data_IF_025330121346
#
_entry.id   IF_025330121346
#
_cell.length_a   1.000
_cell.length_b   1.000
_cell.length_c   1.000
_cell.angle_alpha   90.00
_cell.angle_beta   90.00
_cell.angle_gamma   90.00
#
_symmetry.space_group_name_H-M   'P 1'
#
loop_
_entity.id
_entity.type
_entity.pdbx_description
1 polymer ?
#
# COMPACT_ATOMS: atom_id res chain seq x y z
N UNK A 1 1.20 -0.08 -41.25
CA UNK A 1 1.16 -0.12 -39.61
C UNK A 1 -0.44 0.86 -39.13
N UNK A 2 -1.36 -0.01 -39.16
CA UNK A 2 -2.65 0.54 -38.88
C UNK A 2 -2.77 1.72 -37.60
N UNK A 3 -3.96 2.82 -37.93
CA UNK A 3 -3.78 3.76 -37.27
C UNK A 3 -4.78 3.20 -35.74
N UNK A 4 -5.11 2.23 -35.54
CA UNK A 4 -5.64 1.72 -34.39
C UNK A 4 -4.66 1.23 -33.48
N UNK A 5 -3.28 0.08 -33.68
CA UNK A 5 -1.80 0.47 -33.10
C UNK A 5 -1.48 1.39 -32.54
N UNK A 6 -0.90 2.43 -33.30
CA UNK A 6 -0.41 3.43 -33.02
C UNK A 6 -1.30 4.77 -31.48
N UNK A 7 -2.69 4.35 -32.11
CA UNK A 7 -3.79 4.64 -30.60
C UNK A 7 -3.60 4.19 -29.20
N UNK A 8 -3.62 2.53 -29.52
CA UNK A 8 -3.18 1.78 -28.53
C UNK A 8 -1.95 1.95 -27.77
N UNK A 9 -0.74 2.13 -28.85
CA UNK A 9 0.70 2.25 -27.97
C UNK A 9 0.40 3.69 -26.71
N UNK A 10 -0.26 5.01 -28.02
CA UNK A 10 -0.38 6.44 -27.02
C UNK A 10 -1.13 6.25 -25.97
N UNK A 11 -2.49 5.39 -25.98
CA UNK A 11 -3.36 5.01 -24.55
C UNK A 11 -2.43 4.62 -23.19
N UNK A 12 -1.45 3.38 -23.53
CA UNK A 12 -0.86 2.70 -22.99
C UNK A 12 0.51 3.62 -22.41
N UNK A 13 0.52 4.97 -23.06
CA UNK A 13 1.69 5.63 -22.41
C UNK A 13 0.72 6.58 -21.24
N UNK A 14 -0.19 7.20 -21.80
CA UNK A 14 -1.08 7.83 -20.64
C UNK A 14 -1.46 6.33 -19.51
N UNK A 15 -1.59 5.42 -19.61
CA UNK A 15 -1.94 4.35 -18.86
C UNK A 15 -1.01 4.35 -17.64
N UNK A 16 0.11 4.02 -18.47
CA UNK A 16 1.25 3.98 -17.40
C UNK A 16 1.24 5.27 -16.03
N UNK A 17 1.57 6.38 -16.88
CA UNK A 17 1.62 7.72 -16.26
C UNK A 17 0.58 7.91 -14.72
N UNK A 18 -0.67 7.21 -15.15
CA UNK A 18 -1.92 7.24 -14.43
C UNK A 18 -1.57 6.18 -13.37
N UNK A 19 -0.97 5.15 -13.68
CA UNK A 19 -0.66 4.09 -12.61
C UNK A 19 0.12 4.41 -11.37
N UNK A 20 1.19 5.10 -12.51
CA UNK A 20 2.32 5.90 -11.25
C UNK A 20 1.94 6.40 -10.50
N UNK A 21 1.02 7.67 -11.18
CA UNK A 21 0.62 8.92 -10.41
C UNK A 21 -0.58 8.56 -9.09
N UNK A 22 -1.00 6.86 -9.30
CA UNK A 22 -2.27 6.48 -8.29
C UNK A 22 -1.26 5.54 -7.04
N UNK A 23 -0.40 4.85 -7.96
CA UNK A 23 0.50 4.09 -6.91
C UNK A 23 1.20 5.65 -5.73
N UNK A 24 1.83 6.62 -6.35
CA UNK A 24 2.61 7.65 -5.62
C UNK A 24 1.51 8.27 -4.37
N UNK A 25 0.59 8.41 -5.14
CA UNK A 25 -1.20 9.40 -4.53
C UNK A 25 -1.37 7.45 -3.28
N UNK A 26 -2.03 6.73 -3.52
CA UNK A 26 -2.02 5.51 -2.94
C UNK A 26 -1.07 5.63 -1.37
N UNK A 27 0.67 5.88 -2.03
CA UNK A 27 1.43 5.40 -0.96
C UNK A 27 1.82 7.15 0.23
N UNK A 28 1.18 8.40 -0.53
CA UNK A 28 0.70 9.52 0.29
C UNK A 28 -0.10 9.33 1.67
N UNK A 29 -1.27 8.15 0.87
CA UNK A 29 -2.69 8.18 1.61
C UNK A 29 -2.50 7.93 2.94
N UNK A 30 -2.99 8.51 4.14
CA UNK A 30 -2.64 7.79 5.23
C UNK A 30 -4.10 6.92 6.00
N UNK A 31 -4.74 6.99 4.84
CA UNK A 31 -6.18 7.00 4.70
C UNK A 31 -5.81 4.42 4.48
N UNK A 32 -5.28 3.75 4.79
CA UNK A 32 -4.70 2.21 4.51
C UNK A 32 -6.18 1.52 4.79
N UNK A 33 -6.16 2.07 5.71
CA UNK A 33 -6.98 1.33 7.10
C UNK A 33 -7.60 2.49 8.13
N UNK A 34 -8.60 2.52 8.65
CA UNK A 34 -9.70 2.82 9.85
C UNK A 34 -10.24 1.69 10.68
N UNK A 35 -9.54 2.01 12.09
CA UNK A 35 -9.69 1.24 13.13
C UNK A 35 -10.54 2.17 13.60
N UNK A 36 -12.04 1.54 14.35
CA UNK A 36 -13.01 2.40 15.00
C UNK A 36 -12.93 1.18 16.60
N UNK A 37 -12.75 2.12 17.79
CA UNK A 37 -13.07 1.07 18.84
C UNK A 37 -14.05 0.60 19.49
N UNK A 38 -14.33 -0.39 19.75
CA UNK A 38 -15.99 -1.13 19.77
C UNK A 38 -16.22 -0.25 20.97
N UNK A 39 -17.17 0.46 21.03
CA UNK A 39 -17.86 0.74 22.76
C UNK A 39 -18.54 0.11 23.42
N UNK A 40 -18.02 -0.27 24.57
CA UNK A 40 -18.19 -0.99 25.70
C UNK A 40 -19.32 -0.75 26.68
N UNK A 41 -20.14 -1.08 26.91
CA UNK A 41 -21.25 -0.70 27.63
C UNK A 41 -21.63 0.72 27.54
N UNK A 42 -21.94 1.07 26.36
CA UNK A 42 -22.37 2.18 25.71
C UNK A 42 -21.57 3.71 26.41
N UNK A 43 -20.71 3.43 26.67
CA UNK A 43 -19.35 4.20 27.20
C UNK A 43 -17.80 3.86 26.70
N UNK A 44 -18.25 4.39 25.82
CA UNK A 44 -17.01 4.66 24.30
C UNK A 44 -17.08 5.78 23.67
N UNK A 45 -15.68 6.52 23.78
CA UNK A 45 -15.65 7.95 22.75
C UNK A 45 -16.33 7.66 21.43
N UNK A 46 -17.47 8.47 21.11
CA UNK A 46 -18.30 7.98 20.59
C UNK A 46 -17.79 8.42 18.76
N UNK A 47 -17.05 8.92 18.64
CA UNK A 47 -16.16 9.31 17.40
C UNK A 47 -14.59 8.93 17.58
N UNK A 48 -13.78 8.18 18.73
CA UNK A 48 -12.04 7.49 18.22
C UNK A 48 -12.35 6.91 16.82
N UNK A 49 -11.02 7.53 16.03
CA UNK A 49 -10.18 6.90 14.57
C UNK A 49 -9.32 6.68 14.71
N UNK A 50 -8.54 5.62 14.43
CA UNK A 50 -7.35 5.59 14.02
C UNK A 50 -6.82 5.19 12.53
N UNK A 51 -6.59 6.13 11.97
CA UNK A 51 -6.24 6.10 10.90
C UNK A 51 -4.92 5.95 10.45
N UNK A 52 -3.87 4.35 9.76
CA UNK A 52 -3.14 4.19 9.44
C UNK A 52 -2.74 4.01 7.45
N UNK A 53 -1.74 5.04 7.42
CA UNK A 53 -1.16 4.57 6.04
C UNK A 53 0.22 3.95 6.42
N UNK A 54 0.97 3.58 5.13
CA UNK A 54 2.27 2.71 5.02
C UNK A 54 3.20 3.01 6.14
N UNK A 55 3.55 4.32 6.06
CA UNK A 55 4.41 5.57 7.08
C UNK A 55 3.91 6.31 8.00
N UNK A 56 2.49 6.68 7.63
CA UNK A 56 2.08 7.61 9.08
C UNK A 56 0.90 6.94 9.45
N UNK A 57 0.32 7.22 10.36
CA UNK A 57 -0.94 7.37 11.14
C UNK A 57 -1.77 8.21 11.63
N UNK A 58 -2.91 8.47 12.01
CA UNK A 58 -3.23 9.79 12.28
C UNK A 58 -4.27 9.29 13.55
N UNK A 59 -4.20 9.31 14.86
CA UNK A 59 -4.94 8.85 16.15
C UNK A 59 -6.05 10.47 16.30
N UNK A 60 -6.98 10.42 16.05
CA UNK A 60 -8.26 11.14 16.48
C UNK A 60 -9.05 10.38 17.82
N UNK A 61 -9.14 11.38 18.53
CA UNK A 61 -10.41 10.87 19.86
C UNK A 61 -11.03 11.83 20.02
N UNK A 62 -12.72 11.98 19.48
CA UNK A 62 -13.37 12.78 20.19
C UNK A 62 -14.24 12.50 21.22
N UNK A 63 -13.58 12.76 22.40
CA UNK A 63 -14.27 12.56 23.87
C UNK A 63 -15.07 13.60 23.17
N UNK A 64 -16.74 13.47 24.59
CA UNK A 64 -17.31 14.57 24.48
C UNK A 64 -17.08 15.92 25.32
N UNK A 65 -15.87 15.89 25.59
CA UNK A 65 -15.27 17.17 26.47
C UNK A 65 -13.85 17.83 25.46
N UNK A 66 -13.14 16.77 25.01
CA UNK A 66 -12.20 16.77 24.39
C UNK A 66 -11.88 16.60 23.22
N UNK A 67 -11.16 17.74 22.50
CA UNK A 67 -10.53 16.91 20.66
C UNK A 67 -9.25 17.07 20.73
N UNK A 68 -9.01 15.33 20.65
CA UNK A 68 -6.96 15.05 20.48
C UNK A 68 -6.93 14.47 19.55
N UNK A 69 -5.81 15.19 18.72
CA UNK A 69 -5.40 14.52 17.36
C UNK A 69 -3.47 14.21 17.69
N UNK A 70 -3.25 13.31 17.39
CA UNK A 70 -1.62 12.56 17.55
C UNK A 70 -1.41 11.80 16.89
N UNK A 71 -0.54 12.18 15.72
CA UNK A 71 0.23 12.19 14.57
C UNK A 71 1.19 11.09 15.25
N UNK A 72 1.19 9.74 14.25
CA UNK A 72 2.49 8.39 15.18
C UNK A 72 3.00 8.36 13.64
N UNK A 73 4.50 7.76 14.15
CA UNK A 73 4.96 7.06 13.03
C UNK A 73 5.14 6.20 12.87
N UNK A 74 4.29 5.06 12.00
CA UNK A 74 4.55 3.95 11.77
C UNK A 74 5.83 3.02 11.67
N UNK A 75 6.48 3.61 11.17
CA UNK A 75 7.88 2.99 11.68
C UNK A 75 8.60 2.76 12.48
N UNK A 76 8.34 3.99 13.56
CA UNK A 76 8.66 3.68 15.32
C UNK A 76 8.35 2.62 15.82
N UNK A 77 6.90 2.63 15.29
CA UNK A 77 5.89 1.60 16.47
C UNK A 77 6.29 0.13 15.68
N UNK A 78 6.46 -0.26 14.97
CA UNK A 78 7.02 -1.33 14.19
C UNK A 78 8.39 -1.37 14.31
N UNK A 79 8.99 -0.68 14.38
CA UNK A 79 10.40 -0.94 14.90
C UNK A 79 10.47 -1.62 16.20
N UNK A 80 10.08 -0.59 17.19
CA UNK A 80 9.99 -0.60 19.02
C UNK A 80 8.85 -1.81 19.02
N UNK A 81 7.94 -2.30 18.55
CA UNK A 81 6.47 -3.09 19.23
C UNK A 81 5.70 -4.10 18.05
N UNK A 82 6.29 -4.25 17.00
CA UNK A 82 6.17 -5.29 16.24
C UNK A 82 6.83 -6.42 16.41
N UNK A 83 6.33 -7.73 16.14
CA UNK A 83 7.23 -9.20 15.82
C UNK A 83 7.91 -9.19 14.62
N UNK A 84 8.77 -9.56 14.96
CA UNK A 84 9.93 -10.10 13.94
C UNK A 84 9.19 -10.28 12.36
N UNK A 85 8.05 -11.19 12.61
CA UNK A 85 7.52 -11.36 11.42
C UNK A 85 6.71 -10.20 10.91
N UNK A 86 5.89 -9.62 11.48
CA UNK A 86 4.95 -8.55 11.11
C UNK A 86 6.64 -7.32 10.80
N UNK A 87 7.11 -6.92 11.32
CA UNK A 87 8.53 -6.30 10.88
C UNK A 87 8.57 -6.60 9.51
N UNK A 88 9.22 -7.76 8.66
CA UNK A 88 9.79 -8.30 7.93
C UNK A 88 8.64 -7.91 7.14
N UNK A 89 7.40 -8.63 7.39
CA UNK A 89 6.17 -8.19 6.51
C UNK A 89 5.81 -6.55 5.92
N UNK A 90 6.31 -5.94 6.90
CA UNK A 90 6.31 -4.74 6.48
C UNK A 90 7.93 -4.36 5.74
N UNK A 91 8.70 -4.47 5.16
CA UNK A 91 9.58 -4.31 4.75
C UNK A 91 9.58 -4.79 3.25
N UNK A 92 8.79 -6.23 3.51
CA UNK A 92 8.57 -6.82 2.09
C UNK A 92 7.81 -5.78 1.11
N UNK A 93 6.34 -4.88 2.24
CA UNK A 93 5.64 -4.76 1.48
C UNK A 93 6.13 -3.48 0.66
N UNK A 94 6.93 -2.85 1.41
CA UNK A 94 7.94 -1.31 0.72
C UNK A 94 8.58 -1.79 -0.53
N UNK A 95 9.54 -3.10 -0.42
CA UNK A 95 10.03 -3.32 -1.39
C UNK A 95 9.50 -3.87 -2.26
N UNK A 96 8.38 -4.40 -2.93
CA UNK A 96 7.75 -4.84 -3.29
C UNK A 96 6.81 -3.89 -4.47
N UNK A 97 6.55 -2.88 -3.54
CA UNK A 97 5.52 -1.66 -4.29
C UNK A 97 7.40 -0.99 -5.16
N UNK A 98 8.37 -0.70 -4.39
CA UNK A 98 9.28 0.19 -4.85
C UNK A 98 9.55 -1.09 -6.68
N UNK A 99 9.77 -2.24 -6.00
CA UNK A 99 9.99 -2.74 -7.62
C UNK A 99 8.70 -3.14 -8.45
N UNK A 100 7.31 -3.24 -7.86
CA UNK A 100 6.50 -2.63 -9.02
C UNK A 100 6.02 -1.44 -9.58
N UNK A 101 6.80 -0.14 -8.93
CA UNK A 101 6.90 0.98 -9.60
C UNK A 101 8.42 1.29 -10.57
N UNK A 102 9.13 0.00 -10.33
CA UNK A 102 9.99 0.20 -10.73
C UNK A 102 9.91 -0.41 -12.65
N UNK A 103 9.11 -1.58 -12.42
CA UNK A 103 8.90 -2.58 -13.60
C UNK A 103 7.81 -1.34 -14.02
N UNK A 104 6.53 -0.51 -13.63
CA UNK A 104 5.80 0.28 -14.61
C UNK A 104 7.14 1.59 -15.11
N UNK A 105 8.17 1.61 -14.35
CA UNK A 105 9.00 3.42 -15.07
C UNK A 105 9.42 2.32 -16.48
N UNK A 106 9.75 0.71 -16.22
CA UNK A 106 10.42 0.53 -17.49
C UNK A 106 9.22 0.32 -18.98
N UNK A 107 8.20 -0.24 -18.15
CA UNK A 107 7.10 -0.34 -19.32
C UNK A 107 6.57 1.33 -19.88
N UNK A 108 6.86 2.01 -18.83
CA UNK A 108 6.67 3.53 -19.81
C UNK A 108 7.73 4.15 -20.63
N UNK A 109 8.83 3.31 -20.36
CA UNK A 109 10.47 3.62 -20.91
C UNK A 109 9.61 3.24 -22.48
N UNK A 110 9.21 1.67 -22.08
CA UNK A 110 9.11 1.07 -23.57
C UNK A 110 7.91 1.83 -24.42
N UNK A 111 6.86 2.28 -24.10
CA UNK A 111 5.86 2.89 -24.23
C UNK A 111 6.19 3.85 -25.54
N UNK A 112 7.06 4.82 -24.42
CA UNK A 112 8.11 6.06 -25.17
C UNK A 112 8.38 5.59 -26.34
N UNK A 113 9.19 4.76 -26.08
CA UNK A 113 9.95 4.04 -27.24
C UNK A 113 9.43 4.08 -28.48
N UNK A 114 8.78 3.00 -28.33
CA UNK A 114 7.54 2.50 -29.42
C UNK A 114 6.92 3.52 -30.01
N UNK A 115 6.53 4.74 -29.51
CA UNK A 115 5.38 5.71 -30.15
C UNK A 115 6.37 6.83 -30.69
N UNK A 116 8.14 6.93 -30.61
CA UNK A 116 9.06 7.71 -30.97
C UNK A 116 10.04 6.72 -32.08
N UNK A 117 10.03 5.70 -31.72
CA UNK A 117 11.05 4.83 -33.15
C UNK A 117 9.92 3.67 -33.58
N UNK A 118 10.27 3.29 -34.98
CA UNK A 118 9.63 2.34 -35.63
C UNK A 118 9.67 1.25 -34.95
N UNK A 119 8.15 0.59 -34.79
CA UNK A 119 8.06 -0.76 -33.73
C UNK A 119 9.47 -1.84 -34.21
N UNK A 120 10.38 -2.28 -33.45
CA UNK A 120 10.76 -3.74 -33.41
C UNK A 120 10.01 -4.54 -32.99
N UNK A 121 9.93 -5.48 -33.03
CA UNK A 121 9.44 -6.99 -33.12
C UNK A 121 9.57 -8.00 -31.53
N UNK A 122 10.54 -7.10 -30.94
CA UNK A 122 11.63 -7.34 -29.88
C UNK A 122 10.88 -7.13 -28.85
N UNK A 123 11.12 -7.78 -27.43
CA UNK A 123 10.99 -7.07 -26.02
C UNK A 123 10.73 -5.88 -25.70
N UNK A 124 11.28 -5.23 -26.60
CA UNK A 124 11.14 -3.86 -26.47
C UNK A 124 9.66 -2.74 -27.59
N UNK A 125 9.10 -3.98 -28.33
CA UNK A 125 8.15 -3.95 -29.48
C UNK A 125 6.75 -4.12 -28.53
N UNK A 126 5.40 -3.71 -28.69
CA UNK A 126 4.59 -4.70 -28.77
C UNK A 126 3.59 -5.34 -27.29
N UNK A 127 4.57 -6.59 -27.37
CA UNK A 127 4.63 -7.54 -26.56
C UNK A 127 5.54 -7.10 -25.34
N UNK A 128 6.51 -6.09 -25.06
CA UNK A 128 6.78 -5.42 -23.95
C UNK A 128 5.95 -5.06 -22.94
N UNK A 129 5.10 -4.15 -23.57
CA UNK A 129 4.49 -3.83 -22.64
C UNK A 129 3.38 -4.57 -22.20
N UNK A 130 2.95 -5.57 -22.72
CA UNK A 130 2.16 -6.64 -21.73
C UNK A 130 3.05 -7.31 -20.42
N UNK A 131 4.68 -7.70 -21.04
CA UNK A 131 5.50 -7.97 -20.07
C UNK A 131 5.54 -7.30 -18.84
N UNK A 132 5.62 -6.49 -18.81
CA UNK A 132 6.27 -4.77 -17.63
C UNK A 132 4.98 -4.97 -17.12
N UNK A 133 3.60 -4.45 -17.41
CA UNK A 133 2.77 -4.42 -16.47
C UNK A 133 2.60 -5.83 -15.56
N UNK A 134 2.50 -6.85 -16.31
CA UNK A 134 2.08 -7.91 -15.71
C UNK A 134 3.58 -8.22 -14.84
N UNK A 135 4.66 -7.71 -14.69
CA UNK A 135 5.68 -8.12 -13.60
C UNK A 135 5.40 -6.80 -12.66
N UNK A 136 4.68 -5.57 -12.95
CA UNK A 136 4.23 -4.58 -12.04
C UNK A 136 2.92 -4.91 -11.14
N UNK A 137 1.90 -5.57 -12.09
CA UNK A 137 0.63 -5.83 -11.21
C UNK A 137 0.87 -7.16 -9.79
N UNK A 138 2.45 -8.12 -10.59
CA UNK A 138 2.28 -9.42 -9.87
C UNK A 138 3.44 -8.97 -8.71
N UNK A 139 4.23 -7.94 -8.69
CA UNK A 139 4.91 -7.32 -7.69
C UNK A 139 3.90 -6.86 -6.81
N UNK A 140 2.55 -5.54 -7.44
CA UNK A 140 1.84 -4.70 -6.35
C UNK A 140 1.17 -5.59 -5.67
N UNK A 141 0.80 -7.19 -6.42
CA UNK A 141 -0.39 -7.95 -5.78
C UNK A 141 0.67 -8.41 -4.65
N UNK A 142 1.72 -8.83 -4.49
CA UNK A 142 2.63 -8.80 -3.55
C UNK A 142 3.14 -8.42 -2.17
N UNK A 143 3.38 -7.28 -2.65
CA UNK A 143 3.39 -5.96 -1.87
C UNK A 143 1.94 -5.81 -1.00
N UNK A 144 0.73 -5.90 -1.51
CA UNK A 144 -0.23 -5.98 -0.75
C UNK A 144 -0.47 -6.96 -0.09
N UNK A 145 -0.52 -8.51 -0.15
CA UNK A 145 -0.44 -9.46 0.23
C UNK A 145 0.54 -9.51 1.18
N UNK A 146 1.52 -9.17 1.49
CA UNK A 146 3.00 -9.04 2.63
C UNK A 146 2.09 -7.64 3.77
N UNK A 147 1.61 -6.75 3.62
CA UNK A 147 0.39 -6.08 4.19
C UNK A 147 -0.66 -6.61 5.07
N UNK A 148 -1.53 -7.27 4.02
CA UNK A 148 -2.21 -8.13 4.58
C UNK A 148 -1.71 -8.98 5.32
N UNK A 149 -1.08 -9.76 5.56
CA UNK A 149 -0.20 -10.75 6.61
C UNK A 149 0.41 -10.09 7.53
N UNK A 150 0.72 -8.56 7.50
CA UNK A 150 1.22 -7.95 8.78
C UNK A 150 -0.07 -7.36 9.29
N UNK A 151 -0.94 -6.99 9.04
CA UNK A 151 -2.03 -6.50 9.62
C UNK A 151 -2.76 -7.67 10.70
N UNK A 152 -2.93 -8.43 9.57
CA UNK A 152 -3.34 -9.80 10.70
C UNK A 152 -2.11 -10.40 11.66
N UNK A 153 -1.19 -10.50 11.92
CA UNK A 153 0.19 -10.81 12.85
C UNK A 153 0.20 -9.69 13.72
N UNK A 154 -0.46 -8.59 12.97
CA UNK A 154 -0.40 -7.21 14.59
C UNK A 154 -1.51 -7.13 15.06
N UNK A 155 -2.87 -8.13 14.51
CA UNK A 155 -4.04 -8.33 15.56
C UNK A 155 -3.74 -9.41 16.30
N UNK A 156 -3.02 -10.73 16.06
CA UNK A 156 -3.03 -11.69 16.91
C UNK A 156 -2.67 -10.99 18.28
N UNK A 157 -1.28 -10.56 17.91
CA UNK A 157 -0.41 -10.04 18.76
C UNK A 157 -1.26 -9.05 19.80
N UNK A 158 -2.13 -8.49 19.41
CA UNK A 158 -3.09 -7.48 20.43
C UNK A 158 -3.89 -8.56 21.22
N UNK A 159 -4.35 -9.51 20.63
CA UNK A 159 -5.42 -10.31 21.23
C UNK A 159 -4.69 -10.86 22.79
N UNK A 160 -3.81 -11.50 22.38
CA UNK A 160 -2.62 -12.24 23.15
C UNK A 160 -2.49 -11.57 24.55
N UNK A 161 -1.73 -10.24 24.21
CA UNK A 161 -1.32 -9.41 25.28
C UNK A 161 -3.06 -8.96 26.02
N UNK A 162 -4.41 -9.01 25.56
CA UNK A 162 -4.90 -8.65 26.19
C UNK A 162 -5.27 -10.20 27.34
N UNK A 163 -5.61 -10.88 26.61
CA UNK A 163 -5.55 -12.46 27.48
C UNK A 163 -4.74 -12.31 28.79
N UNK A 164 -3.24 -12.09 27.85
CA UNK A 164 -2.09 -12.24 29.67
C UNK A 164 -2.63 -11.39 30.27
N UNK A 165 -3.19 -9.95 30.31
CA UNK A 165 -3.57 -9.15 31.28
C UNK A 165 -4.79 -9.31 31.94
N UNK A 166 -5.72 -10.02 31.41
CA UNK A 166 -7.18 -10.64 31.98
C UNK A 166 -6.31 -11.85 32.75
N UNK A 167 -5.75 -12.79 31.99
CA UNK A 167 -5.50 -14.09 33.22
C UNK A 167 -4.60 -13.98 34.20
N UNK A 168 -3.59 -12.69 34.38
CA UNK A 168 -2.99 -11.90 36.01
C UNK A 168 -3.60 -11.49 36.93
N UNK A 169 -5.13 -10.80 36.35
CA UNK A 169 -5.96 -10.05 36.98
C UNK A 169 -6.54 -11.02 38.00
N UNK A 170 -6.84 -12.23 38.04
CA UNK A 170 -7.46 -13.25 38.53
C UNK A 170 -6.96 -14.26 39.24
#
# INVERSE_FOLDING_TARGET
MSIFRRISLFFSLILYCLVIAFIFTSLATEYWITVRPLEVNGKGPSSAFVHAGLFYGEKRIDSELEYFRETFSVKEEVSQYATSLSKTCWILTIFFISLGVLWALIGLAVSLMNTVIQETHNLLGSNGIFLWSLLSILSNLLGLLSYLVHLHSKKYDSLESLEGLYSRAQ
#
